data_IF_415376776670
#
_entry.id   IF_415376776670
#
_cell.length_a   1.000
_cell.length_b   1.000
_cell.length_c   1.000
_cell.angle_alpha   90.00
_cell.angle_beta   90.00
_cell.angle_gamma   90.00
#
_symmetry.space_group_name_H-M   'P 1'
#
loop_
_entity.id
_entity.type
_entity.pdbx_description
1 polymer ?
#
# COMPACT_ATOMS: atom_id res chain seq x y z
N UNK A 1 13.46 28.69 16.05
CA UNK A 1 12.85 28.03 14.76
C UNK A 1 14.06 27.57 13.80
N UNK A 2 13.35 26.70 12.62
CA UNK A 2 14.32 26.33 11.59
C UNK A 2 13.86 27.45 10.48
N UNK A 3 14.61 28.13 9.37
CA UNK A 3 13.77 28.84 8.38
C UNK A 3 12.76 28.35 7.63
N UNK A 4 11.48 28.50 7.54
CA UNK A 4 10.78 27.52 6.51
C UNK A 4 11.51 26.82 5.29
N UNK A 5 12.52 27.74 5.00
CA UNK A 5 13.57 26.78 3.37
C UNK A 5 14.31 25.48 4.27
N UNK A 6 14.31 25.74 5.10
CA UNK A 6 15.04 24.55 6.32
C UNK A 6 14.08 23.18 6.59
N UNK A 7 13.47 23.63 6.62
CA UNK A 7 11.78 22.52 7.16
C UNK A 7 11.22 22.24 5.78
N UNK A 8 10.96 23.09 4.40
CA UNK A 8 10.98 22.23 2.99
C UNK A 8 11.97 21.26 3.06
N UNK A 9 13.21 21.80 3.06
CA UNK A 9 14.30 20.77 2.13
C UNK A 9 14.30 19.36 3.25
N UNK A 10 13.92 19.61 4.96
CA UNK A 10 13.68 18.48 5.36
C UNK A 10 12.60 17.09 4.98
N UNK A 11 11.49 18.15 4.48
CA UNK A 11 10.17 17.47 3.64
C UNK A 11 10.54 16.22 2.62
N UNK A 12 11.64 16.83 2.01
CA UNK A 12 11.79 16.38 0.45
C UNK A 12 12.61 15.31 0.70
N UNK A 13 12.73 14.82 1.59
CA UNK A 13 13.54 13.52 1.80
C UNK A 13 14.65 13.02 0.60
N UNK A 14 14.44 12.13 0.05
CA UNK A 14 15.18 11.65 -1.08
C UNK A 14 15.17 12.54 -2.06
N UNK A 15 13.93 12.97 -2.17
CA UNK A 15 13.59 14.12 -3.26
C UNK A 15 14.80 15.21 -3.53
N UNK A 16 15.71 15.57 -2.31
CA UNK A 16 16.33 16.68 -2.46
C UNK A 16 17.77 15.95 -2.78
N UNK A 17 18.02 14.58 -3.12
CA UNK A 17 19.88 14.14 -2.92
C UNK A 17 19.59 13.73 -4.75
N UNK A 18 18.27 13.35 -5.36
CA UNK A 18 18.34 12.88 -6.21
C UNK A 18 18.45 13.90 -7.32
N UNK A 19 19.38 13.43 -8.40
CA UNK A 19 19.83 14.31 -9.41
C UNK A 19 18.79 14.34 -10.79
N UNK A 20 18.40 12.96 -11.05
CA UNK A 20 18.15 12.19 -12.41
C UNK A 20 16.63 12.14 -11.78
N UNK A 21 15.82 12.56 -12.66
CA UNK A 21 14.36 12.74 -12.69
C UNK A 21 13.74 12.20 -13.79
N UNK A 22 13.34 10.96 -14.02
CA UNK A 22 12.86 10.64 -15.43
C UNK A 22 11.25 9.71 -15.70
N UNK A 23 10.81 10.11 -16.34
CA UNK A 23 9.13 9.43 -16.69
C UNK A 23 9.17 8.94 -17.99
N UNK A 24 7.94 8.11 -18.19
CA UNK A 24 8.12 6.75 -18.86
C UNK A 24 7.44 8.33 -20.70
N UNK A 25 8.21 7.98 -21.48
CA UNK A 25 7.82 8.12 -23.48
C UNK A 25 7.27 6.93 -23.73
N UNK A 26 5.52 6.36 -23.26
CA UNK A 26 5.22 5.88 -24.41
C UNK A 26 4.90 5.78 -25.86
N UNK A 27 5.40 4.89 -26.63
CA UNK A 27 5.14 4.77 -27.77
C UNK A 27 3.88 4.53 -27.96
N UNK A 28 3.41 5.38 -28.99
CA UNK A 28 1.68 5.38 -29.63
C UNK A 28 1.08 4.63 -30.26
N UNK A 29 2.16 3.57 -30.94
CA UNK A 29 1.88 2.36 -31.69
C UNK A 29 1.39 1.34 -31.00
N UNK A 30 2.41 1.53 -29.81
CA UNK A 30 2.84 -0.02 -29.37
C UNK A 30 3.29 0.93 -27.40
N UNK A 31 1.83 0.61 -27.15
CA UNK A 31 1.72 1.25 -25.53
C UNK A 31 2.89 0.31 -24.76
N UNK A 32 3.08 -0.89 -24.72
CA UNK A 32 3.51 -2.03 -23.69
C UNK A 32 5.33 -1.33 -23.90
N UNK A 33 5.84 -0.99 -25.30
CA UNK A 33 7.15 0.07 -25.44
C UNK A 33 7.44 1.25 -24.98
N UNK A 34 8.18 1.44 -24.03
CA UNK A 34 8.49 3.27 -23.55
C UNK A 34 10.22 2.97 -23.76
N UNK A 35 10.55 4.74 -23.53
CA UNK A 35 12.14 4.86 -23.08
C UNK A 35 11.13 5.66 -22.15
N UNK A 36 12.57 5.71 -21.46
CA UNK A 36 12.57 6.97 -20.08
C UNK A 36 13.65 7.89 -20.92
N UNK A 37 12.59 9.09 -20.52
CA UNK A 37 12.70 10.91 -20.56
C UNK A 37 13.09 11.74 -19.45
N UNK A 38 13.67 12.13 -19.73
CA UNK A 38 14.46 13.08 -18.72
C UNK A 38 13.73 14.19 -18.38
N UNK A 39 13.02 14.60 -16.97
CA UNK A 39 12.61 15.51 -16.38
C UNK A 39 13.57 17.32 -16.97
N UNK A 40 12.81 18.11 -17.25
CA UNK A 40 13.63 19.03 -17.23
C UNK A 40 13.58 19.94 -15.98
N UNK A 41 14.33 20.68 -15.62
CA UNK A 41 14.40 21.56 -14.14
C UNK A 41 13.55 22.01 -13.79
N UNK A 42 12.59 22.86 -14.48
CA UNK A 42 11.37 23.47 -14.10
C UNK A 42 9.97 22.09 -13.87
N UNK A 43 10.07 20.66 -14.42
CA UNK A 43 8.98 20.02 -14.23
C UNK A 43 9.68 19.23 -12.83
N UNK A 44 11.07 19.19 -12.48
CA UNK A 44 11.50 18.49 -11.23
C UNK A 44 10.93 19.78 -9.98
N UNK A 45 11.12 20.94 -9.88
CA UNK A 45 11.06 21.72 -9.43
C UNK A 45 9.21 21.86 -9.13
N UNK A 46 8.08 21.51 -10.18
CA UNK A 46 6.79 21.31 -10.23
C UNK A 46 6.32 20.46 -9.29
N UNK A 47 7.35 19.10 -9.25
CA UNK A 47 7.39 17.63 -8.87
C UNK A 47 7.42 18.05 -7.36
N UNK A 48 8.68 18.43 -6.60
CA UNK A 48 8.86 18.63 -5.62
C UNK A 48 8.26 20.07 -4.25
N UNK A 49 7.66 21.17 -5.35
CA UNK A 49 6.72 21.52 -4.51
C UNK A 49 5.45 20.67 -4.41
N UNK A 50 4.59 20.07 -5.33
CA UNK A 50 3.60 18.75 -5.24
C UNK A 50 3.78 18.07 -3.75
N UNK A 51 4.74 17.75 -3.57
CA UNK A 51 5.53 16.90 -2.98
C UNK A 51 5.03 17.75 -1.71
N UNK A 52 6.10 18.66 -1.33
CA UNK A 52 5.79 19.91 -0.32
C UNK A 52 4.31 19.92 0.12
N UNK A 53 3.50 20.34 -0.50
CA UNK A 53 2.32 20.63 -0.52
C UNK A 53 1.50 19.23 0.42
N UNK A 54 1.45 18.31 -0.69
CA UNK A 54 1.20 16.87 0.22
C UNK A 54 1.40 16.67 1.40
N UNK A 55 2.55 16.89 1.71
CA UNK A 55 2.94 16.55 3.38
C UNK A 55 2.86 17.81 4.27
N UNK A 56 2.44 18.73 3.82
CA UNK A 56 1.85 19.76 4.36
C UNK A 56 0.11 20.06 4.93
N UNK A 57 -0.16 18.96 3.84
CA UNK A 57 -2.01 18.39 3.76
C UNK A 57 -2.21 17.65 5.16
N UNK A 58 -2.91 17.75 6.07
CA UNK A 58 -3.01 17.43 7.44
C UNK A 58 -4.02 16.12 6.78
N UNK A 59 -4.71 15.94 5.71
CA UNK A 59 -5.57 14.40 5.32
C UNK A 59 -4.92 13.95 4.65
N UNK A 60 -3.73 14.62 3.98
CA UNK A 60 -3.22 13.22 3.00
C UNK A 60 -1.64 12.48 4.45
N UNK A 61 -1.75 11.47 3.76
CA UNK A 61 -0.03 10.58 4.04
C UNK A 61 0.91 10.51 3.14
N UNK A 62 1.86 11.09 2.87
CA UNK A 62 3.24 10.42 1.87
C UNK A 62 3.68 9.11 2.93
N UNK A 63 3.83 8.22 2.28
CA UNK A 63 3.64 6.72 2.55
C UNK A 63 5.25 6.24 1.11
N UNK A 64 5.76 5.49 1.79
CA UNK A 64 7.07 5.19 1.29
C UNK A 64 6.93 3.57 1.42
N UNK A 65 6.99 2.55 0.01
CA UNK A 65 7.40 1.16 0.33
C UNK A 65 8.91 0.78 -0.40
N UNK A 66 9.36 -0.32 0.19
CA UNK A 66 10.32 -1.01 -0.20
C UNK A 66 9.89 -1.95 -1.11
N UNK A 67 10.65 -2.15 -2.05
CA UNK A 67 10.57 -3.53 -3.14
C UNK A 67 12.09 -3.99 -3.22
N UNK A 68 12.17 -5.04 -2.92
CA UNK A 68 13.19 -6.48 -3.51
C UNK A 68 13.00 -6.87 -4.88
N UNK A 69 13.65 -6.39 -5.93
CA UNK A 69 14.03 -7.70 -6.88
C UNK A 69 14.62 -8.71 -6.51
N UNK A 70 14.49 -9.89 -7.33
CA UNK A 70 15.44 -11.30 -6.45
C UNK A 70 16.88 -10.85 -6.98
N UNK A 71 16.69 -10.10 -8.55
CA UNK A 71 18.20 -10.03 -9.09
C UNK A 71 18.05 -8.61 -9.80
N UNK A 72 19.64 -8.46 -10.29
CA UNK A 72 19.45 -7.35 -11.04
C UNK A 72 18.89 -7.56 -12.56
N UNK A 73 18.76 -8.72 -12.80
CA UNK A 73 18.05 -9.04 -13.87
C UNK A 73 16.67 -8.40 -14.21
N UNK A 74 16.11 -9.18 -13.12
CA UNK A 74 14.55 -8.89 -12.71
C UNK A 74 14.48 -7.59 -12.36
N UNK A 75 15.11 -6.78 -11.80
CA UNK A 75 15.37 -5.53 -11.95
C UNK A 75 15.31 -4.45 -13.37
N UNK A 76 16.07 -5.52 -14.07
CA UNK A 76 16.31 -4.59 -15.58
C UNK A 76 14.96 -4.95 -16.51
N UNK A 77 14.16 -5.97 -16.07
CA UNK A 77 13.36 -6.55 -16.81
C UNK A 77 11.75 -5.65 -16.49
N UNK A 78 11.65 -5.34 -14.79
CA UNK A 78 10.95 -4.31 -14.74
C UNK A 78 10.56 -2.96 -14.92
N UNK A 79 12.31 -2.49 -14.91
CA UNK A 79 12.58 -0.89 -15.29
C UNK A 79 11.94 -1.09 -16.95
N UNK A 80 12.66 -1.93 -17.63
CA UNK A 80 12.63 -2.06 -19.03
C UNK A 80 11.44 -2.39 -20.21
N UNK A 81 10.75 -3.25 -19.46
CA UNK A 81 9.58 -3.57 -19.88
C UNK A 81 8.29 -3.51 -18.88
N UNK A 82 8.48 -3.44 -17.68
CA UNK A 82 7.03 -3.80 -16.37
C UNK A 82 6.56 -2.57 -16.23
N UNK A 83 7.27 -1.10 -16.24
CA UNK A 83 6.67 0.02 -15.87
C UNK A 83 5.53 0.14 -15.89
N UNK A 84 5.20 0.40 -17.64
CA UNK A 84 3.77 0.76 -17.76
C UNK A 84 2.66 -0.50 -17.47
N UNK A 85 3.14 -1.56 -16.86
CA UNK A 85 2.38 -2.94 -16.45
C UNK A 85 1.85 -2.53 -15.04
N UNK A 86 3.34 -1.97 -14.28
CA UNK A 86 2.76 -1.18 -12.90
C UNK A 86 2.06 -0.25 -12.54
N UNK A 87 2.13 0.99 -13.69
CA UNK A 87 1.59 2.18 -13.62
C UNK A 87 -0.35 1.95 -14.04
N UNK A 88 -0.42 0.79 -14.54
CA UNK A 88 -1.73 0.87 -15.40
C UNK A 88 -2.43 -0.34 -14.44
N UNK A 89 -1.45 -1.50 -14.02
CA UNK A 89 -2.23 -2.12 -12.84
C UNK A 89 -2.42 -2.62 -11.15
N UNK A 90 -0.99 -1.73 -11.03
CA UNK A 90 -0.35 -2.39 -10.01
C UNK A 90 -0.06 -3.55 -9.75
N UNK A 91 1.29 -3.51 -9.94
CA UNK A 91 2.04 -4.94 -9.62
C UNK A 91 1.57 -6.00 -8.04
N UNK A 92 1.36 -4.84 -6.92
CA UNK A 92 0.81 -5.53 -5.95
C UNK A 92 -0.87 -6.09 -5.42
N UNK A 93 -1.43 -6.07 -6.42
CA UNK A 93 -2.87 -6.66 -6.78
C UNK A 93 -2.48 -8.08 -6.28
N UNK A 94 -1.50 -8.47 -7.14
CA UNK A 94 -1.31 -9.91 -7.25
C UNK A 94 -1.96 -11.07 -6.28
N UNK A 95 -1.22 -10.85 -5.32
CA UNK A 95 -1.80 -11.59 -3.74
C UNK A 95 -2.70 -11.15 -3.10
N UNK A 96 -3.08 -10.28 -2.94
CA UNK A 96 -4.74 -9.91 -2.70
C UNK A 96 -5.74 -10.41 -3.39
N UNK A 97 -5.34 -10.33 -5.01
CA UNK A 97 -6.10 -10.88 -5.53
C UNK A 97 -6.62 -12.97 -5.64
N UNK A 98 -5.17 -13.76 -5.27
CA UNK A 98 -5.09 -14.85 -5.90
C UNK A 98 -5.18 -15.43 -4.40
N UNK A 99 -5.16 -14.60 -3.37
CA UNK A 99 -5.75 -14.91 -1.89
C UNK A 99 -7.62 -14.99 -2.20
N UNK A 100 -8.12 -15.26 -3.62
CA UNK A 100 -9.63 -15.35 -3.88
C UNK A 100 -10.28 -16.43 -3.79
N UNK A 101 -9.27 -17.25 -2.66
CA UNK A 101 -10.50 -17.84 -1.59
C UNK A 101 -10.88 -16.43 -0.44
N UNK A 102 -10.37 -15.59 -0.64
CA UNK A 102 -10.90 -14.43 0.48
C UNK A 102 -12.16 -13.50 0.78
N UNK A 103 -12.01 -12.68 -0.93
CA UNK A 103 -12.73 -11.67 -1.49
C UNK A 103 -14.02 -12.10 -1.06
N UNK A 104 -14.32 -13.50 -0.80
CA UNK A 104 -15.79 -13.71 -0.97
C UNK A 104 -16.27 -13.91 1.01
N UNK A 105 -14.91 -13.95 1.21
CA UNK A 105 -14.95 -14.24 2.72
C UNK A 105 -15.00 -12.93 3.96
N UNK A 106 -14.31 -12.27 2.75
CA UNK A 106 -14.11 -10.72 3.77
C UNK A 106 -15.56 -9.54 3.83
N UNK A 107 -16.02 -9.89 2.64
CA UNK A 107 -16.80 -8.77 2.11
C UNK A 107 -18.51 -9.53 1.93
N UNK A 108 -18.15 -10.95 1.68
CA UNK A 108 -19.59 -11.48 0.52
C UNK A 108 -20.45 -12.40 1.94
N UNK A 109 -19.30 -12.76 3.21
CA UNK A 109 -20.50 -13.65 3.72
C UNK A 109 -21.21 -12.72 4.94
N UNK A 110 -22.23 -12.19 4.51
CA UNK A 110 -23.55 -11.42 4.79
C UNK A 110 -24.34 -12.25 6.00
N UNK A 111 -23.65 -13.64 6.34
CA UNK A 111 -23.86 -14.95 7.32
C UNK A 111 -22.81 -14.16 8.43
N UNK A 112 -23.61 -13.96 9.70
CA UNK A 112 -22.97 -13.28 10.71
C UNK A 112 -22.43 -14.91 11.59
N UNK A 113 -22.84 -15.74 11.34
CA UNK A 113 -22.56 -16.72 12.15
C UNK A 113 -20.56 -17.34 11.90
N UNK A 114 -20.57 -17.29 10.20
CA UNK A 114 -19.21 -17.83 9.46
C UNK A 114 -18.20 -16.29 10.01
N UNK A 115 -19.06 -15.20 10.04
CA UNK A 115 -17.68 -13.81 10.59
C UNK A 115 -17.53 -14.60 11.65
N UNK A 116 -18.42 -14.80 12.94
CA UNK A 116 -18.19 -14.85 14.42
C UNK A 116 -17.30 -16.36 14.61
N UNK A 117 -17.36 -17.03 13.73
CA UNK A 117 -15.97 -18.23 13.51
C UNK A 117 -15.12 -18.32 13.19
N UNK A 118 -14.94 -17.48 12.08
CA UNK A 118 -13.01 -17.02 11.48
C UNK A 118 -12.82 -15.72 12.52
N UNK A 119 -13.70 -14.66 12.87
CA UNK A 119 -12.77 -14.10 14.23
C UNK A 119 -12.41 -14.97 16.00
N UNK A 120 -13.39 -15.91 15.94
CA UNK A 120 -12.74 -16.86 16.75
C UNK A 120 -11.09 -17.74 16.81
N UNK A 121 -11.06 -17.50 15.17
CA UNK A 121 -9.77 -18.59 14.33
C UNK A 121 -8.55 -17.54 14.87
N UNK A 122 -9.38 -16.26 14.47
CA UNK A 122 -8.25 -15.20 14.60
C UNK A 122 -7.61 -15.01 15.94
N UNK A 123 -8.86 -14.89 16.89
CA UNK A 123 -8.16 -14.89 18.39
C UNK A 123 -7.58 -15.84 18.68
N UNK A 124 -7.66 -16.95 18.46
CA UNK A 124 -7.06 -17.97 19.20
C UNK A 124 -5.30 -17.83 18.50
N UNK A 125 -5.52 -17.63 17.33
CA UNK A 125 -4.54 -17.24 16.51
C UNK A 125 -3.12 -16.45 17.15
N UNK A 126 -4.21 -14.96 17.26
CA UNK A 126 -3.29 -13.56 17.82
C UNK A 126 -3.05 -14.14 19.22
N UNK A 127 -3.36 -14.91 19.99
CA UNK A 127 -3.38 -15.12 21.27
C UNK A 127 -2.31 -16.50 21.74
N UNK A 128 -2.32 -17.15 20.80
CA UNK A 128 -1.05 -18.23 20.41
C UNK A 128 0.38 -17.53 20.23
N UNK A 129 0.28 -16.92 18.81
CA UNK A 129 1.70 -15.66 18.85
C UNK A 129 1.89 -15.17 20.39
N UNK A 130 0.58 -14.16 20.94
CA UNK A 130 1.28 -13.46 22.02
C UNK A 130 1.40 -14.13 22.86
N UNK A 131 1.34 -15.54 23.61
CA UNK A 131 1.83 -16.71 24.31
C UNK A 131 3.21 -17.02 24.11
N UNK A 132 4.09 -17.35 23.03
CA UNK A 132 4.75 -17.44 22.27
C UNK A 132 6.10 -16.21 22.18
N UNK A 133 5.80 -15.17 21.82
CA UNK A 133 6.44 -14.05 22.17
C UNK A 133 6.45 -13.67 23.50
N UNK A 134 5.76 -13.41 24.40
CA UNK A 134 6.04 -13.50 26.04
C UNK A 134 6.94 -14.06 26.57
N UNK A 135 7.09 -15.84 26.14
CA UNK A 135 8.18 -16.53 26.09
C UNK A 135 9.65 -15.93 25.79
N UNK A 136 9.17 -15.32 24.67
CA UNK A 136 11.06 -15.11 23.64
C UNK A 136 11.12 -13.36 24.05
N UNK A 137 10.63 -12.20 24.27
CA UNK A 137 10.36 -10.95 24.06
C UNK A 137 10.45 -10.01 25.76
N UNK A 138 10.75 -11.21 26.82
CA UNK A 138 11.04 -10.41 27.93
C UNK A 138 9.86 -9.67 28.08
N UNK A 139 8.43 -9.47 27.56
CA UNK A 139 7.60 -9.03 28.60
C UNK A 139 7.30 -7.58 27.51
N UNK A 140 7.79 -7.66 26.51
CA UNK A 140 7.28 -6.60 25.57
C UNK A 140 5.96 -6.89 24.74
N UNK A 141 5.68 -8.23 24.90
CA UNK A 141 4.29 -8.39 24.23
C UNK A 141 3.49 -9.50 25.66
N UNK A 142 2.23 -9.18 25.70
CA UNK A 142 1.93 -9.35 27.22
C UNK A 142 0.55 -9.82 26.85
N UNK A 143 -0.86 -10.23 27.74
CA UNK A 143 -2.25 -10.11 27.92
C UNK A 143 -2.72 -11.20 26.66
N UNK A 144 -4.12 -10.99 26.56
CA UNK A 144 -5.10 -12.24 26.17
C UNK A 144 -6.45 -10.92 25.65
N UNK A 145 -6.72 -11.75 24.28
CA UNK A 145 -8.00 -11.15 23.90
C UNK A 145 -9.24 -12.17 24.51
N UNK A 146 -10.06 -11.79 25.45
CA UNK A 146 -11.18 -12.69 25.81
C UNK A 146 -11.66 -13.55 25.51
N UNK A 147 -12.08 -14.45 26.01
CA UNK A 147 -12.78 -15.75 25.25
C UNK A 147 -14.26 -15.27 25.42
N UNK A 148 -14.76 -14.34 26.23
CA UNK A 148 -16.29 -13.69 25.99
C UNK A 148 -16.17 -12.85 24.51
N UNK A 149 -15.48 -12.92 23.65
CA UNK A 149 -15.42 -11.46 22.56
C UNK A 149 -16.36 -12.03 21.58
N UNK A 150 -16.88 -13.09 21.18
CA UNK A 150 -17.48 -13.94 20.19
C UNK A 150 -19.60 -13.61 21.42
N UNK A 151 -19.23 -13.86 22.08
CA UNK A 151 -20.60 -13.52 23.16
C UNK A 151 -21.08 -12.14 23.21
N UNK A 152 -19.81 -11.25 23.02
CA UNK A 152 -20.05 -9.61 22.99
C UNK A 152 -20.35 -9.54 21.22
N UNK A 153 -19.77 -10.27 20.60
CA UNK A 153 -19.99 -9.21 19.15
C UNK A 153 -21.04 -10.29 18.49
N UNK A 154 -22.39 -11.36 19.39
CA UNK A 154 -23.42 -12.11 18.83
C UNK A 154 -24.39 -11.30 19.01
N UNK A 155 -24.36 -9.95 19.74
CA UNK A 155 -25.15 -8.78 19.86
C UNK A 155 -24.91 -7.75 18.72
N UNK A 156 -24.08 -7.23 18.16
CA UNK A 156 -23.43 -6.65 17.68
C UNK A 156 -23.99 -6.17 16.05
N UNK A 157 -23.67 -4.90 15.64
CA UNK A 157 -24.15 -4.93 14.69
C UNK A 157 -22.79 -5.55 13.54
N UNK A 158 -23.06 -5.99 11.85
CA UNK A 158 -22.46 -6.49 11.14
C UNK A 158 -20.92 -5.42 11.19
N UNK A 159 -21.21 -3.92 11.16
CA UNK A 159 -20.04 -3.37 11.24
C UNK A 159 -19.19 -3.44 11.88
N UNK A 160 -19.36 -3.48 13.37
CA UNK A 160 -18.68 -4.02 14.24
C UNK A 160 -17.81 -4.84 14.13
N UNK A 161 -18.36 -6.35 13.73
CA UNK A 161 -17.50 -7.71 13.27
C UNK A 161 -17.10 -7.19 12.58
N UNK A 162 -16.87 -6.62 11.72
CA UNK A 162 -16.06 -6.39 10.26
C UNK A 162 -14.80 -5.68 11.22
N UNK A 163 -15.15 -4.59 12.01
CA UNK A 163 -13.96 -3.57 12.24
C UNK A 163 -12.85 -5.14 13.18
N UNK A 164 -13.54 -6.15 13.76
CA UNK A 164 -12.62 -6.53 14.68
C UNK A 164 -12.06 -7.73 13.84
N UNK A 165 -13.17 -8.19 12.89
CA UNK A 165 -12.22 -8.95 11.94
C UNK A 165 -11.05 -8.11 11.04
N UNK A 166 -10.83 -7.23 10.95
CA UNK A 166 -9.71 -6.18 10.41
C UNK A 166 -8.98 -5.85 11.22
N UNK A 167 -9.23 -5.87 12.51
CA UNK A 167 -8.12 -5.27 13.60
C UNK A 167 -7.40 -6.99 13.92
N UNK A 168 -8.23 -7.51 14.14
CA UNK A 168 -7.18 -9.24 14.39
C UNK A 168 -6.35 -9.36 13.54
N UNK A 169 -6.95 -9.51 12.05
CA UNK A 169 -5.61 -9.90 11.10
C UNK A 169 -4.61 -8.52 10.91
N UNK A 170 -5.01 -7.45 11.11
CA UNK A 170 -4.01 -6.51 11.19
C UNK A 170 -2.87 -6.66 12.23
N UNK A 171 -3.14 -7.49 13.65
CA UNK A 171 -2.11 -7.73 14.26
C UNK A 171 -1.47 -8.93 13.59
N UNK A 172 -2.02 -9.82 13.20
CA UNK A 172 -1.19 -10.93 12.63
C UNK A 172 -0.31 -10.68 11.66
N UNK A 173 -0.65 -9.62 10.45
CA UNK A 173 -0.06 -9.30 9.76
C UNK A 173 1.47 -8.27 10.09
N UNK A 174 0.93 -7.70 11.06
CA UNK A 174 1.79 -6.57 11.47
C UNK A 174 3.25 -7.25 11.80
N UNK A 175 3.13 -8.66 12.75
CA UNK A 175 4.20 -9.47 13.86
C UNK A 175 5.11 -10.22 12.32
N UNK A 176 4.64 -10.41 10.79
CA UNK A 176 5.12 -10.38 10.02
C UNK A 176 4.78 -12.01 10.23
N UNK A 177 3.71 -12.72 10.47
CA UNK A 177 3.40 -14.26 10.98
C UNK A 177 3.68 -14.88 9.26
N UNK A 178 4.87 -15.75 9.06
CA UNK A 178 4.96 -16.40 7.37
C UNK A 178 4.19 -16.95 7.28
N UNK A 179 3.07 -17.67 7.77
CA UNK A 179 1.62 -18.43 7.66
C UNK A 179 1.10 -17.64 7.24
N UNK A 180 0.69 -16.33 7.69
CA UNK A 180 -0.28 -15.47 7.70
C UNK A 180 0.05 -14.20 6.61
N UNK A 181 0.81 -14.07 5.97
CA UNK A 181 1.62 -12.76 5.39
C UNK A 181 1.30 -13.35 4.12
N UNK A 182 1.32 -14.36 3.27
CA UNK A 182 1.03 -14.78 2.07
C UNK A 182 -0.50 -14.27 1.76
N UNK A 183 -1.30 -14.40 2.61
CA UNK A 183 -2.61 -14.74 2.72
C UNK A 183 -3.36 -12.90 3.09
N UNK A 184 -2.42 -12.51 3.89
CA UNK A 184 -2.80 -11.10 4.40
C UNK A 184 -3.25 -10.01 3.15
N UNK A 185 -4.68 -9.26 2.87
CA UNK A 185 -5.06 -8.70 2.35
C UNK A 185 -4.48 -7.26 2.65
N UNK A 186 -3.55 -6.95 3.50
CA UNK A 186 -2.60 -5.98 4.22
C UNK A 186 -1.61 -5.98 3.31
N UNK A 187 -1.14 -4.28 2.87
CA UNK A 187 0.26 -3.87 2.27
C UNK A 187 0.68 -2.92 3.38
N UNK A 188 2.06 -3.46 3.95
CA UNK A 188 2.50 -2.68 4.68
C UNK A 188 3.33 -1.34 3.73
N UNK A 189 2.89 0.02 4.50
CA UNK A 189 3.73 1.35 4.08
C UNK A 189 4.04 1.45 4.68
N UNK A 190 5.57 2.76 5.33
CA UNK A 190 6.05 3.40 5.47
C UNK A 190 5.72 4.74 6.03
N UNK A 191 5.76 5.74 7.05
CA UNK A 191 5.39 7.25 6.82
C UNK A 191 6.15 8.04 8.12
N UNK A 192 5.97 9.25 7.65
CA UNK A 192 6.39 9.98 8.85
C UNK A 192 8.21 10.44 8.09
N UNK A 193 9.01 11.32 9.22
CA UNK A 193 10.15 11.43 8.56
C UNK A 193 11.31 10.77 7.98
N UNK A 194 11.07 9.65 8.63
CA UNK A 194 11.92 8.44 8.05
C UNK A 194 11.78 6.99 7.01
N UNK A 195 10.54 7.56 6.44
CA UNK A 195 9.65 7.14 5.67
C UNK A 195 10.72 5.84 4.35
N UNK A 196 11.42 7.21 3.83
CA UNK A 196 12.33 6.86 2.84
C UNK A 196 13.60 6.08 3.43
N UNK A 197 14.09 5.78 4.60
CA UNK A 197 15.07 4.86 4.76
C UNK A 197 14.74 3.68 5.62
N UNK A 198 13.61 4.01 6.08
CA UNK A 198 12.59 2.48 6.38
C UNK A 198 12.60 1.60 4.92
N UNK A 199 11.49 2.43 4.10
CA UNK A 199 11.71 2.26 2.61
C UNK A 199 12.75 1.63 1.83
N UNK A 200 13.82 2.10 1.93
CA UNK A 200 14.90 1.54 1.47
C UNK A 200 15.82 0.19 2.08
N UNK A 201 15.64 0.20 3.40
CA UNK A 201 15.98 -0.81 4.02
C UNK A 201 15.39 -2.25 4.11
N UNK A 202 14.07 -1.92 3.55
CA UNK A 202 13.02 -3.32 3.23
C UNK A 202 13.33 -3.25 1.85
N UNK A 203 13.80 -2.46 0.96
CA UNK A 203 14.30 -2.87 -0.56
C UNK A 203 15.34 -3.58 -0.91
N UNK A 204 16.09 -3.19 0.59
CA UNK A 204 17.79 -3.70 0.01
C UNK A 204 17.82 -4.91 0.94
N UNK A 205 16.62 -5.21 1.35
CA UNK A 205 16.74 -6.13 2.36
C UNK A 205 16.93 -7.83 1.97
N UNK A 206 17.51 -8.58 1.65
CA UNK A 206 17.12 -10.15 1.42
C UNK A 206 15.86 -10.88 2.35
N UNK A 207 14.73 -11.21 2.02
CA UNK A 207 14.38 -11.84 3.02
C UNK A 207 14.74 -13.12 3.45
N UNK A 208 15.55 -13.93 2.36
CA UNK A 208 15.78 -15.23 3.13
C UNK A 208 17.09 -15.34 3.93
N UNK A 209 18.12 -14.43 3.33
CA UNK A 209 19.73 -14.78 3.98
C UNK A 209 19.79 -13.38 4.85
N UNK A 210 18.63 -12.81 4.95
CA UNK A 210 19.01 -11.39 5.79
C UNK A 210 20.14 -10.91 4.97
N UNK A 211 21.00 -11.07 4.18
CA UNK A 211 22.50 -10.42 3.41
C UNK A 211 21.06 -9.20 3.02
N UNK A 212 22.77 -8.11 2.31
CA UNK A 212 22.00 -7.20 1.35
C UNK A 212 21.40 -7.25 -0.11
N UNK A 213 20.86 -6.87 -0.65
CA UNK A 213 20.90 -6.81 -2.12
C UNK A 213 21.47 -5.65 -2.57
N UNK A 214 22.18 -5.94 -3.88
CA UNK A 214 22.57 -4.23 -4.07
C UNK A 214 21.43 -3.35 -4.57
N UNK A 215 20.24 -3.43 -5.07
CA UNK A 215 19.17 -2.79 -5.80
C UNK A 215 17.85 -3.40 -5.42
N UNK A 216 17.02 -2.19 -5.52
CA UNK A 216 15.48 -2.56 -5.41
C UNK A 216 15.30 -0.97 -5.78
N UNK A 217 13.93 -0.73 -5.68
CA UNK A 217 12.93 0.26 -5.43
C UNK A 217 12.16 0.86 -4.43
N UNK A 218 12.40 2.21 -4.17
CA UNK A 218 11.36 2.77 -2.87
C UNK A 218 10.18 3.86 -3.75
N UNK A 219 8.72 3.38 -3.95
CA UNK A 219 7.82 2.93 -3.92
C UNK A 219 7.15 4.69 -3.37
N UNK A 220 6.77 5.96 -3.93
CA UNK A 220 6.33 6.86 -3.47
C UNK A 220 4.58 6.98 -3.46
N UNK A 221 3.88 6.88 -2.39
CA UNK A 221 2.48 6.54 -2.30
C UNK A 221 1.50 7.99 -1.65
N UNK A 222 0.43 8.39 -1.75
CA UNK A 222 -0.41 8.87 -1.37
C UNK A 222 -1.19 8.34 -0.92
N UNK A 223 -2.05 8.34 0.36
CA UNK A 223 -2.84 7.78 1.13
C UNK A 223 -3.69 8.83 1.90
N UNK A 224 -5.45 9.01 0.92
CA UNK A 224 -6.25 10.05 1.43
C UNK A 224 -6.35 9.60 3.03
N UNK A 225 -6.36 10.42 4.46
CA UNK A 225 -6.66 9.73 5.07
C UNK A 225 -8.75 9.36 5.46
N UNK A 226 -9.20 10.11 4.78
CA UNK A 226 -10.90 10.03 4.46
C UNK A 226 -11.57 9.86 3.42
N UNK A 227 -10.50 8.48 2.51
CA UNK A 227 -11.22 7.77 1.86
C UNK A 227 -10.31 6.22 1.54
N UNK A 228 -9.04 6.17 2.01
CA UNK A 228 -8.42 4.98 1.75
C UNK A 228 -8.41 3.93 3.31
N UNK A 229 -8.95 3.04 3.14
CA UNK A 229 -8.94 1.73 4.18
C UNK A 229 -7.63 1.13 4.64
N UNK A 230 -7.33 1.74 6.02
CA UNK A 230 -6.42 1.49 6.49
C UNK A 230 -6.12 1.16 8.14
N UNK A 231 -4.96 0.63 8.29
CA UNK A 231 -4.70 0.78 9.74
C UNK A 231 -3.40 1.05 9.87
N UNK A 232 -3.16 2.14 10.88
CA UNK A 232 -1.33 2.29 11.49
C UNK A 232 -1.40 1.73 12.34
N UNK A 233 -0.21 1.19 12.78
CA UNK A 233 0.63 0.48 13.84
C UNK A 233 0.28 0.96 15.15
N UNK A 234 0.10 2.44 15.21
CA UNK A 234 0.11 3.23 16.52
C UNK A 234 -1.73 2.87 16.75
N UNK A 235 -2.70 2.79 15.74
CA UNK A 235 -4.01 2.67 16.26
C UNK A 235 -4.03 1.45 16.74
N UNK A 236 -3.66 0.40 15.99
CA UNK A 236 -3.32 -1.11 16.43
C UNK A 236 -2.72 -1.01 17.93
N UNK A 237 -1.97 -0.27 17.90
CA UNK A 237 -1.48 -0.52 19.76
C UNK A 237 -2.37 0.00 20.63
N UNK A 238 -2.77 1.10 20.13
CA UNK A 238 -3.87 2.02 21.32
C UNK A 238 -5.06 1.23 21.61
N UNK A 239 -5.51 0.55 20.12
CA UNK A 239 -6.84 -0.72 20.53
C UNK A 239 -6.17 -1.78 21.20
N UNK A 240 -5.24 -2.38 20.74
CA UNK A 240 -5.06 -3.73 21.74
C UNK A 240 -4.79 -2.93 23.13
N UNK A 241 -4.32 -2.09 23.54
CA UNK A 241 -4.09 -1.90 25.07
C UNK A 241 -6.10 -1.77 26.03
N UNK A 242 -6.57 -0.71 25.12
CA UNK A 242 -8.01 -0.62 25.75
C UNK A 242 -8.72 -2.24 25.58
N UNK A 243 -7.67 -3.35 25.13
CA UNK A 243 -8.34 -4.80 25.52
C UNK A 243 -7.32 -5.76 26.46
N UNK A 244 -6.11 -4.82 27.16
CA UNK A 244 -5.47 -5.10 28.36
C UNK A 244 -4.49 -6.08 27.30
N UNK A 245 -4.12 -5.68 26.29
CA UNK A 245 -3.07 -6.96 25.50
C UNK A 245 -1.67 -5.84 24.70
N UNK A 246 -0.17 -6.39 24.95
CA UNK A 246 0.45 -5.55 25.10
C UNK A 246 0.97 -5.81 23.60
N UNK A 247 1.12 -5.31 22.70
CA UNK A 247 1.72 -5.25 21.30
C UNK A 247 3.19 -5.10 20.88
N UNK A 248 3.39 -5.62 19.80
CA UNK A 248 4.78 -5.03 19.29
C UNK A 248 4.99 -3.75 18.92
N UNK A 249 6.21 -2.63 19.35
CA UNK A 249 6.35 -1.52 19.33
C UNK A 249 5.94 -1.17 17.54
N UNK A 250 5.69 0.10 17.29
CA UNK A 250 5.55 0.55 15.96
C UNK A 250 7.14 1.30 15.91
N UNK A 251 8.12 0.57 15.43
CA UNK A 251 9.41 0.97 14.87
C UNK A 251 9.41 1.82 13.51
N UNK A 252 8.53 1.03 12.66
CA UNK A 252 9.07 1.71 10.99
C UNK A 252 8.06 2.80 11.00
N UNK A 253 7.08 3.12 11.94
CA UNK A 253 6.23 3.73 11.69
C UNK A 253 5.04 3.33 10.15
N UNK A 254 4.45 1.91 10.48
CA UNK A 254 3.75 1.45 9.87
C UNK A 254 2.40 1.86 9.66
N UNK A 255 1.87 1.56 8.40
CA UNK A 255 0.84 1.73 7.63
C UNK A 255 0.39 0.41 7.10
N UNK A 256 -0.73 -0.26 7.37
CA UNK A 256 -1.44 -1.70 6.50
C UNK A 256 -2.49 -1.03 5.95
N UNK A 257 -2.06 -0.57 4.38
CA UNK A 257 -3.27 -0.81 3.45
C UNK A 257 -4.20 -1.76 3.24
N UNK A 258 -5.41 -1.60 3.18
CA UNK A 258 -6.55 -2.96 3.07
C UNK A 258 -6.69 -2.92 1.55
N UNK A 259 -6.42 -3.67 0.78
CA UNK A 259 -6.41 -4.64 -1.04
C UNK A 259 -5.07 -4.36 -1.34
N UNK A 260 -4.95 -3.34 -2.29
CA UNK A 260 -3.91 -2.84 -3.27
C UNK A 260 -2.94 -1.61 -3.43
N UNK A 261 -2.11 -1.57 -3.63
CA UNK A 261 -1.46 -0.57 -4.22
C UNK A 261 -1.59 0.12 -5.78
N UNK A 262 -2.85 1.41 -5.12
CA UNK A 262 -3.42 1.62 -6.69
C UNK A 262 -2.42 2.53 -7.47
N UNK A 263 -2.20 2.23 -9.07
CA UNK A 263 -1.51 3.49 -9.34
C UNK A 263 -1.90 4.34 -9.78
N UNK A 264 -3.45 4.82 -9.08
CA UNK A 264 -3.83 6.27 -8.86
C UNK A 264 -3.21 6.96 -8.24
N UNK A 265 -2.78 6.25 -7.41
CA UNK A 265 -1.88 6.87 -5.55
C UNK A 265 -0.76 7.06 -6.04
N UNK A 266 0.05 6.29 -7.31
CA UNK A 266 1.73 6.02 -6.96
C UNK A 266 2.17 7.31 -7.62
N UNK A 267 2.74 8.15 -6.79
CA UNK A 267 3.53 9.26 -7.37
C UNK A 267 4.70 8.68 -8.59
N UNK A 268 5.42 7.85 -7.89
CA UNK A 268 6.42 7.20 -8.57
C UNK A 268 7.21 6.40 -7.72
N UNK A 269 8.66 5.76 -7.59
CA UNK A 269 9.70 5.37 -7.53
C UNK A 269 10.77 5.57 -7.55
N UNK A 270 11.42 5.58 -6.20
CA UNK A 270 13.18 5.85 -6.60
C UNK A 270 13.89 4.21 -6.71
N UNK A 271 14.70 4.30 -7.43
CA UNK A 271 15.58 3.19 -7.95
C UNK A 271 16.75 3.71 -6.75
N UNK A 272 17.25 2.57 -6.12
CA UNK A 272 18.21 2.29 -5.04
C UNK A 272 19.19 1.66 -5.21
N UNK A 273 20.26 1.44 -4.74
CA UNK A 273 21.18 0.84 -4.97
C UNK A 273 22.25 1.03 -4.15
N UNK A 274 22.62 0.12 -3.07
CA UNK A 274 23.52 -0.08 -2.32
C UNK A 274 22.71 1.11 -0.79
N UNK A 275 23.59 2.45 -1.07
CA UNK A 275 23.05 3.48 0.22
C UNK A 275 22.57 4.54 -0.82
N UNK A 276 22.89 4.58 -2.19
CA UNK A 276 22.26 5.80 -2.56
C UNK A 276 21.38 5.68 -3.51
N UNK A 277 20.31 6.78 -3.85
CA UNK A 277 19.27 7.19 -4.95
C UNK A 277 20.11 7.33 -5.80
N UNK A 278 19.72 6.77 -7.26
CA UNK A 278 20.32 6.69 -8.32
C UNK A 278 19.41 7.59 -9.50
N UNK A 279 17.86 7.30 -9.30
CA UNK A 279 16.93 8.12 -10.25
C UNK A 279 15.46 7.89 -9.34
N UNK A 280 14.48 8.67 -10.04
CA UNK A 280 13.15 9.09 -9.43
C UNK A 280 12.17 8.71 -10.78
N UNK A 281 11.94 7.51 -10.90
CA UNK A 281 10.93 7.46 -12.19
C UNK A 281 9.38 8.07 -11.36
N UNK A 282 9.02 8.96 -12.28
CA UNK A 282 7.80 9.75 -12.16
C UNK A 282 6.89 8.71 -12.21
N UNK A 283 5.29 8.50 -12.18
CA UNK A 283 4.32 7.79 -12.55
C UNK A 283 4.02 8.26 -14.04
N UNK A 284 3.90 8.06 -15.23
CA UNK A 284 3.72 8.79 -16.58
C UNK A 284 2.12 9.41 -16.48
N UNK A 285 1.45 8.87 -15.39
CA UNK A 285 -0.08 9.96 -16.00
C UNK A 285 0.15 10.54 -14.79
N UNK A 286 0.75 10.52 -13.58
CA UNK A 286 0.92 11.39 -12.68
C UNK A 286 1.91 13.36 -13.73
N UNK A 287 2.84 12.09 -14.71
CA UNK A 287 3.48 13.43 -15.54
C UNK A 287 2.75 13.95 -16.17
N UNK A 288 1.33 13.34 -16.66
CA UNK A 288 0.66 14.03 -17.47
C UNK A 288 -0.03 15.16 -16.77
N UNK A 289 -0.64 14.40 -15.80
CA UNK A 289 -1.79 15.71 -15.14
C UNK A 289 -1.16 16.80 -14.67
N UNK A 290 0.33 16.79 -14.42
CA UNK A 290 1.29 17.87 -14.00
C UNK A 290 1.55 18.74 -15.11
N UNK A 291 1.25 17.92 -16.10
CA UNK A 291 1.63 18.89 -17.58
C UNK A 291 0.26 19.82 -17.77
N UNK A 292 -1.15 18.55 -18.28
CA UNK A 292 -2.18 19.31 -18.66
C UNK A 292 -2.98 19.99 -17.35
N UNK A 293 -2.83 20.13 -16.18
CA UNK A 293 -3.77 21.22 -15.69
C UNK A 293 -2.82 21.33 -13.93
N UNK A 294 -2.71 23.26 -13.82
CA UNK A 294 -1.97 23.42 -12.98
C UNK A 294 -2.40 23.41 -11.84
N UNK A 295 -3.92 23.49 -12.03
CA UNK A 295 -4.90 23.38 -10.60
C UNK A 295 -5.15 22.39 -10.21
N UNK A 296 -4.70 20.72 -10.39
CA UNK A 296 -5.49 19.44 -9.90
C UNK A 296 -5.16 19.49 -8.70
N UNK A 297 -6.07 18.74 -7.71
CA UNK A 297 -5.97 18.49 -6.65
C UNK A 297 -4.95 16.96 -6.75
N UNK A 298 -3.85 16.88 -6.37
CA UNK A 298 -3.40 15.52 -6.10
C UNK A 298 -3.24 14.77 -4.97
N UNK A 299 -3.72 15.54 -3.82
CA UNK A 299 -4.15 15.06 -2.87
C UNK A 299 -5.43 13.73 -3.38
N UNK A 300 -6.00 13.92 -4.42
CA UNK A 300 -7.08 12.97 -4.76
C UNK A 300 -6.23 11.65 -5.87
N UNK A 301 -5.24 11.70 -5.70
CA UNK A 301 -4.31 11.11 -6.60
C UNK A 301 -4.33 11.27 -8.18
N UNK A 302 -4.41 10.70 -9.56
CA UNK A 302 -4.43 11.07 -10.42
C UNK A 302 -5.05 10.12 -11.38
N UNK A 303 -5.55 10.88 -12.50
CA UNK A 303 -6.53 9.28 -13.08
C UNK A 303 -5.68 8.89 -13.95
N UNK A 304 -5.89 7.23 -14.09
CA UNK A 304 -5.43 6.32 -15.05
C UNK A 304 -6.23 5.92 -15.95
N UNK A 305 -5.88 6.40 -17.29
CA UNK A 305 -6.88 5.73 -18.32
C UNK A 305 -6.81 4.44 -18.59
N UNK A 306 -7.78 3.69 -17.88
CA UNK A 306 -8.20 2.59 -17.93
C UNK A 306 -9.27 2.20 -18.97
N UNK A 307 -10.19 2.99 -19.56
CA UNK A 307 -11.39 3.13 -20.32
C UNK A 307 -11.13 2.58 -21.51
N UNK A 308 -10.61 3.34 -22.61
CA UNK A 308 -10.82 3.01 -23.72
C UNK A 308 -9.52 2.06 -24.43
N UNK A 309 -9.18 1.32 -23.43
CA UNK A 309 -8.92 -0.73 -23.83
C UNK A 309 -9.05 -1.01 -22.64
N UNK A 310 -9.92 -1.68 -22.25
CA UNK A 310 -10.34 -3.18 -21.62
C UNK A 310 -9.52 -3.57 -21.88
N UNK A 311 -9.31 -4.51 -23.16
CA UNK A 311 -8.58 -5.26 -23.41
C UNK A 311 -7.25 -5.21 -23.23
N UNK A 312 -6.64 -3.89 -23.49
CA UNK A 312 -5.58 -4.11 -22.96
C UNK A 312 -5.04 -4.07 -21.47
N UNK A 313 -5.84 -3.52 -20.40
CA UNK A 313 -6.36 -3.67 -19.16
C UNK A 313 -6.28 -4.90 -18.65
N UNK A 314 -6.88 -6.15 -19.55
CA UNK A 314 -7.04 -7.41 -19.04
C UNK A 314 -5.75 -8.07 -19.98
N UNK A 315 -5.29 -7.89 -20.71
CA UNK A 315 -4.26 -8.34 -21.18
C UNK A 315 -2.64 -8.26 -20.47
N UNK A 316 -2.78 -6.91 -20.17
CA UNK A 316 -1.66 -6.77 -18.69
C UNK A 316 -2.09 -7.40 -17.74
N UNK A 317 -3.13 -7.56 -17.06
CA UNK A 317 -3.60 -8.55 -15.89
C UNK A 317 -3.38 -9.48 -15.84
N UNK A 318 -4.33 -9.98 -17.42
CA UNK A 318 -3.45 -11.73 -17.65
C UNK A 318 -1.78 -12.30 -17.58
N UNK A 319 -1.10 -11.03 -18.07
CA UNK A 319 0.61 -10.81 -18.87
C UNK A 319 0.80 -11.22 -17.08
N UNK A 320 0.07 -10.66 -16.03
CA UNK A 320 0.76 -10.48 -14.72
C UNK A 320 -0.26 -11.78 -14.12
N UNK A 321 -0.49 -12.53 -14.51
CA UNK A 321 -1.52 -13.79 -14.01
C UNK A 321 -2.40 -13.56 -12.70
N UNK A 322 -3.15 -12.62 -12.81
CA UNK A 322 -4.34 -11.96 -12.15
C UNK A 322 -5.60 -12.82 -12.09
N UNK A 323 -6.38 -12.94 -11.09
CA UNK A 323 -7.82 -13.55 -11.14
C UNK A 323 -8.60 -12.27 -11.45
N UNK A 324 -8.30 -11.25 -10.40
CA UNK A 324 -9.35 -10.01 -10.42
C UNK A 324 -8.21 -9.10 -10.61
N UNK A 325 -8.94 -7.35 -11.40
CA UNK A 325 -8.51 -6.13 -10.80
C UNK A 325 -9.55 -5.45 -10.27
N UNK A 326 -8.71 -4.23 -10.14
CA UNK A 326 -9.92 -2.72 -9.57
C UNK A 326 -9.52 -2.14 -11.00
N UNK A 327 -10.70 -1.41 -11.35
CA UNK A 327 -10.55 -0.30 -12.19
C UNK A 327 -11.09 0.80 -11.00
N UNK A 328 -11.07 1.85 -11.66
CA UNK A 328 -11.68 3.07 -11.23
C UNK A 328 -12.26 3.95 -11.89
N UNK A 329 -13.53 4.48 -12.11
CA UNK A 329 -14.16 4.89 -12.66
C UNK A 329 -14.38 6.44 -12.14
N UNK A 330 -13.83 7.69 -12.87
CA UNK A 330 -12.97 8.37 -12.45
C UNK A 330 -14.32 9.37 -12.08
N UNK A 331 -15.67 9.48 -12.75
CA UNK A 331 -16.58 10.47 -12.59
C UNK A 331 -17.21 10.82 -11.43
N UNK A 332 -16.95 9.95 -10.67
CA UNK A 332 -17.30 9.67 -8.81
C UNK A 332 -16.56 9.37 -7.76
N UNK A 333 -15.38 9.00 -8.64
CA UNK A 333 -14.33 8.24 -7.19
C UNK A 333 -14.40 7.20 -6.95
N UNK A 334 -15.47 6.44 -7.53
CA UNK A 334 -16.00 5.22 -6.52
C UNK A 334 -14.84 3.94 -7.62
N UNK A 335 -14.13 2.84 -6.36
CA UNK A 335 -13.67 2.11 -6.79
C UNK A 335 -14.30 0.77 -7.29
N UNK A 336 -14.09 0.03 -8.46
CA UNK A 336 -14.56 -1.19 -8.43
C UNK A 336 -13.72 -2.27 -8.97
N UNK A 337 -14.12 -3.65 -8.62
CA UNK A 337 -13.05 -4.74 -8.65
C UNK A 337 -13.72 -5.54 -9.25
N UNK A 338 -13.16 -5.79 -10.45
CA UNK A 338 -13.67 -6.60 -11.57
C UNK A 338 -12.49 -7.72 -11.28
N UNK A 339 -13.96 -9.33 -11.75
CA UNK A 339 -13.28 -10.73 -11.67
C UNK A 339 -13.00 -11.38 -13.29
N UNK A 340 -11.99 -11.22 -13.38
CA UNK A 340 -11.72 -11.69 -14.71
C UNK A 340 -12.05 -12.69 -15.56
N UNK A 341 -12.51 -13.65 -15.08
CA UNK A 341 -12.96 -15.20 -15.49
C UNK A 341 -14.19 -15.28 -15.10
N UNK A 342 -15.14 -13.84 -15.25
CA UNK A 342 -16.43 -13.99 -14.95
C UNK A 342 -16.97 -12.85 -15.70
N UNK A 343 -16.19 -11.89 -15.95
CA UNK A 343 -17.16 -10.52 -16.38
C UNK A 343 -18.07 -9.82 -15.35
N UNK A 344 -17.65 -10.06 -14.00
CA UNK A 344 -18.51 -9.69 -13.43
C UNK A 344 -18.10 -8.51 -12.69
N UNK A 345 -18.64 -7.45 -12.61
CA UNK A 345 -18.26 -5.90 -11.83
C UNK A 345 -18.74 -6.26 -10.68
N UNK A 346 -17.67 -5.66 -9.22
CA UNK A 346 -18.46 -5.93 -8.28
C UNK A 346 -18.14 -4.77 -7.35
N UNK A 347 -18.87 -3.98 -6.87
CA UNK A 347 -18.36 -2.42 -6.72
C UNK A 347 -18.29 -2.88 -5.60
N UNK A 348 -16.57 -2.09 -4.63
CA UNK A 348 -16.46 -2.25 -3.62
C UNK A 348 -17.31 -1.35 -2.73
N UNK A 349 -17.59 -1.97 -1.75
CA UNK A 349 -18.89 -1.24 -0.53
C UNK A 349 -17.61 -0.57 -0.20
N UNK A 350 -18.05 0.73 0.25
CA UNK A 350 -18.06 1.78 0.76
C UNK A 350 -17.95 0.98 2.22
N UNK A 351 -16.70 0.78 3.16
CA UNK A 351 -16.68 0.27 4.47
C UNK A 351 -16.58 1.63 5.42
N UNK A 352 -17.33 2.33 5.68
CA UNK A 352 -17.24 3.84 6.44
C UNK A 352 -16.96 2.79 8.03
N UNK A 353 -15.64 3.37 8.26
CA UNK A 353 -14.93 3.40 9.61
C UNK A 353 -15.24 4.85 10.47
N UNK A 354 -16.27 5.87 9.95
CA UNK A 354 -16.42 7.03 10.63
C UNK A 354 -17.19 6.94 11.76
N UNK A 355 -16.30 7.00 12.93
CA UNK A 355 -17.49 7.31 14.31
C UNK A 355 -18.56 6.91 14.91
N UNK A 356 -18.12 5.53 15.07
CA UNK A 356 -19.10 4.72 16.31
C UNK A 356 -17.74 3.91 17.08
N UNK A 357 -17.24 4.91 17.69
CA UNK A 357 -16.44 4.46 19.29
C UNK A 357 -16.59 5.58 19.80
#
# INVERSE_FOLDING_TARGET
>A
MKSTEQADLEILGFFRGTNNFSSLKINPIDESKYTLQDLEYKEVEQLRNIIIKLEQNENIVLCARGDSKESIKEHDEFINSGLVKCFVVGEKAQFYFQSALGLDHICSTKNKKNKLEEIERLRVSVNKEIQKSSSRDMGKVDGQFSCKLIDYLQNQEMSVIESWNIFLHSLLHNQGNNVFKPYSYFISLTHGNKKYKTARYFALKDKENETKKDIGVVFVYILDKNKNKYISASELLERSKEHNVKWYPDVDNEIMVIGALWPHNIIGFFEVEDEKVNRFILNYWFYKEMKSNHNHDFSQGVHVDQGDKFEKFQRYANDLKLTHISQYYSDNGEQYILKIDKLNVIKVPDIDFEDEF
#
